data_IF_895751193309
#
_entry.id   IF_895751193309
#
_cell.length_a   1.000
_cell.length_b   1.000
_cell.length_c   1.000
_cell.angle_alpha   90.00
_cell.angle_beta   90.00
_cell.angle_gamma   90.00
#
_symmetry.space_group_name_H-M   'P 1'
#
loop_
_entity.id
_entity.type
_entity.pdbx_description
1 polymer ?
#
# COMPACT_ATOMS: atom_id res chain seq x y z
N UNK A 1 4.44 18.78 1.97
CA UNK A 1 5.52 18.03 0.98
C UNK A 1 4.84 17.39 -0.14
N UNK A 2 5.21 17.42 -1.53
CA UNK A 2 4.73 16.57 -2.43
C UNK A 2 5.33 14.70 -2.26
N UNK A 3 4.72 14.02 -2.48
CA UNK A 3 4.53 12.53 -2.31
C UNK A 3 4.31 11.95 -3.47
N UNK A 4 5.12 11.33 -4.03
CA UNK A 4 4.88 10.20 -5.54
C UNK A 4 5.04 8.82 -4.94
N UNK A 5 3.63 8.17 -5.26
CA UNK A 5 4.02 5.87 -4.96
C UNK A 5 2.92 5.64 -5.88
N UNK A 6 3.06 4.76 -6.32
CA UNK A 6 2.23 3.87 -7.05
C UNK A 6 2.54 2.05 -6.33
N UNK A 7 1.42 1.55 -7.06
CA UNK A 7 1.39 -0.32 -7.10
C UNK A 7 1.35 -0.62 -5.72
N UNK A 8 0.92 -0.14 -4.80
CA UNK A 8 0.39 -0.17 -3.29
C UNK A 8 -0.32 -1.78 -3.38
N UNK A 9 -0.88 -2.12 -4.39
CA UNK A 9 -2.12 -3.18 -4.03
C UNK A 9 -2.10 -3.72 -2.68
N UNK A 10 -3.07 -3.08 -2.46
CA UNK A 10 -3.84 -3.12 -1.34
C UNK A 10 -4.37 -4.55 -1.04
N UNK A 11 -4.60 -5.63 -0.52
CA UNK A 11 -5.54 -6.92 -0.39
C UNK A 11 -5.05 -8.01 -1.45
N UNK A 12 -4.12 -7.48 -2.41
CA UNK A 12 -3.55 -7.96 -3.53
C UNK A 12 -2.52 -9.41 -2.95
N UNK A 13 -3.14 -10.73 -2.94
CA UNK A 13 -2.28 -11.52 -2.24
C UNK A 13 -1.24 -12.31 -3.04
N UNK A 14 -1.19 -12.00 -4.23
CA UNK A 14 -0.71 -12.45 -5.63
C UNK A 14 -0.02 -11.48 -5.50
N UNK A 15 0.28 -10.34 -5.46
CA UNK A 15 1.32 -9.53 -5.72
C UNK A 15 2.27 -9.86 -4.65
N UNK A 16 2.19 -10.57 -3.97
CA UNK A 16 3.28 -10.98 -2.65
C UNK A 16 4.49 -11.90 -3.94
N UNK A 17 3.82 -13.01 -4.02
CA UNK A 17 4.19 -14.09 -5.02
C UNK A 17 5.02 -13.84 -6.57
N UNK A 18 4.24 -12.86 -6.64
CA UNK A 18 4.73 -12.28 -8.12
C UNK A 18 5.44 -11.42 -8.30
N UNK A 19 5.73 -10.31 -7.31
CA UNK A 19 6.67 -9.44 -7.07
C UNK A 19 7.41 -9.56 -6.26
N UNK A 20 7.24 -11.24 -5.50
CA UNK A 20 8.68 -11.23 -4.80
C UNK A 20 8.69 -10.27 -3.13
N UNK A 21 7.75 -9.91 -2.98
CA UNK A 21 7.51 -8.97 -1.35
C UNK A 21 7.14 -10.24 -0.24
N UNK A 22 8.34 -9.19 0.98
CA UNK A 22 8.62 -9.70 1.52
C UNK A 22 7.63 -9.71 3.03
N UNK A 23 6.30 -10.42 2.35
CA UNK A 23 5.34 -10.57 3.58
C UNK A 23 5.20 -12.03 3.71
N UNK A 24 4.42 -12.73 4.50
CA UNK A 24 3.96 -13.52 4.76
C UNK A 24 3.00 -13.41 4.24
N UNK A 25 1.80 -12.65 4.44
CA UNK A 25 0.24 -12.70 3.48
C UNK A 25 -0.22 -11.30 3.64
N UNK A 26 -1.20 -11.13 2.92
CA UNK A 26 -1.87 -9.56 2.40
C UNK A 26 -2.27 -8.82 3.54
N UNK A 27 -2.30 -9.29 5.15
CA UNK A 27 -2.48 -8.87 6.36
C UNK A 27 -1.06 -7.88 6.59
N UNK A 28 -0.37 -8.71 6.64
CA UNK A 28 1.12 -8.77 7.17
C UNK A 28 1.40 -7.39 6.25
N UNK A 29 1.31 -7.48 5.38
CA UNK A 29 1.85 -6.22 3.95
C UNK A 29 1.31 -4.93 4.22
N UNK A 30 -0.07 -5.23 3.90
CA UNK A 30 -1.41 -4.18 4.46
C UNK A 30 -0.74 -3.11 5.45
N UNK A 31 -0.50 -4.26 6.92
CA UNK A 31 -0.02 -3.39 8.13
C UNK A 31 1.15 -2.76 8.03
N UNK A 32 2.22 -3.63 7.30
CA UNK A 32 3.65 -2.20 7.32
C UNK A 32 3.27 -1.23 6.69
N UNK A 33 2.20 -1.14 5.04
CA UNK A 33 2.33 0.11 4.66
C UNK A 33 1.52 0.93 5.00
N UNK A 34 0.51 0.26 5.99
CA UNK A 34 -0.17 1.46 6.71
C UNK A 34 0.98 2.19 7.73
N UNK A 35 1.70 1.26 8.48
CA UNK A 35 2.82 1.49 9.41
C UNK A 35 3.51 2.66 8.77
N UNK A 36 4.32 2.31 7.87
CA UNK A 36 5.08 3.27 7.15
C UNK A 36 4.53 4.85 6.49
N UNK A 37 3.43 4.59 5.80
CA UNK A 37 2.66 5.78 5.41
C UNK A 37 2.14 6.59 6.69
N UNK A 38 1.99 6.38 7.62
CA UNK A 38 1.37 7.51 8.91
C UNK A 38 2.60 7.91 9.30
N UNK A 39 3.58 6.98 9.33
CA UNK A 39 4.90 7.37 9.87
C UNK A 39 5.76 8.68 8.71
N UNK A 40 5.59 8.65 7.41
CA UNK A 40 5.81 9.45 6.65
C UNK A 40 5.35 10.66 5.98
N UNK A 41 3.73 10.61 6.23
CA UNK A 41 2.53 11.63 5.62
C UNK A 41 2.21 11.81 6.69
N UNK A 42 2.48 13.19 7.52
CA UNK A 42 2.13 14.06 8.89
C UNK A 42 1.40 14.99 8.94
N UNK A 43 1.52 15.96 7.44
CA UNK A 43 1.07 17.44 7.68
C UNK A 43 -0.29 17.08 6.28
N UNK A 44 -1.54 17.49 7.12
CA UNK A 44 -2.82 17.87 6.44
C UNK A 44 -2.62 18.52 5.19
N UNK A 45 -1.48 19.25 4.64
CA UNK A 45 -1.48 20.09 3.24
C UNK A 45 -0.22 19.18 2.86
N UNK A 46 0.46 17.87 3.34
CA UNK A 46 1.02 17.20 2.43
C UNK A 46 0.25 16.37 1.24
N UNK A 47 0.67 16.68 0.10
CA UNK A 47 0.10 16.17 -1.22
C UNK A 47 1.04 14.36 -1.37
N UNK A 48 -0.09 13.43 -1.77
CA UNK A 48 0.45 12.07 -2.38
C UNK A 48 -0.03 12.02 -3.47
N UNK A 49 0.32 12.13 -4.64
CA UNK A 49 0.06 11.60 -5.84
C UNK A 49 0.25 10.10 -5.95
N UNK A 50 -0.76 9.30 -6.07
CA UNK A 50 -0.85 7.74 -6.11
C UNK A 50 -1.15 7.68 -7.49
N UNK A 51 -0.03 6.73 -8.22
CA UNK A 51 -0.16 7.07 -9.83
C UNK A 51 -0.72 5.78 -10.46
N UNK A 52 -1.70 4.94 -9.74
CA UNK A 52 -2.22 3.42 -9.97
C UNK A 52 -2.17 2.67 -9.16
N UNK A 53 -2.64 1.17 -9.50
CA UNK A 53 -2.84 0.32 -8.92
C UNK A 53 -2.54 -0.09 -7.26
N UNK A 54 -3.70 1.26 -6.61
CA UNK A 54 -3.71 1.32 -5.29
C UNK A 54 -4.10 -0.04 -4.21
N UNK A 55 -5.11 -1.04 -4.92
CA UNK A 55 -5.76 -2.26 -4.28
C UNK A 55 -6.68 -2.97 -5.09
N UNK A 56 -5.91 -4.28 -5.21
CA UNK A 56 -7.07 -5.46 -5.93
C UNK A 56 -8.54 -5.20 -5.33
N UNK A 57 -8.52 -4.85 -3.80
CA UNK A 57 -10.05 -4.83 -2.91
C UNK A 57 -10.18 -5.98 -2.31
N UNK A 58 -11.10 -6.31 -1.49
CA UNK A 58 -11.87 -7.80 -0.76
C UNK A 58 -13.27 -7.53 -0.64
N UNK A 59 -13.43 -8.95 -1.44
CA UNK A 59 -14.85 -9.38 -1.81
C UNK A 59 -14.87 -9.88 -0.28
N UNK A 60 -15.88 -8.54 0.31
CA UNK A 60 -16.75 -8.95 1.20
C UNK A 60 -18.68 -9.79 0.42
N UNK A 61 -18.63 -10.73 1.19
CA UNK A 61 -20.05 -11.29 0.55
C UNK A 61 -20.97 -10.47 0.99
#
# INVERSE_FOLDING_TARGET
MEYFISDTHFNHTNAIKYCNRPFKDKNEMNEAMIANWNAKVKSKDDIVYHLGDFGFGDIRP
#
